data_IF_664608778663
#
_entry.id   IF_664608778663
#
_cell.length_a   1.000
_cell.length_b   1.000
_cell.length_c   1.000
_cell.angle_alpha   90.00
_cell.angle_beta   90.00
_cell.angle_gamma   90.00
#
_symmetry.space_group_name_H-M   'P 1'
#
loop_
_entity.id
_entity.type
_entity.pdbx_description
1 polymer ?
#
# COMPACT_ATOMS: atom_id res chain seq x y z
N UNK A 1 -2.15 7.91 -13.80
CA UNK A 1 -1.30 9.05 -13.36
C UNK A 1 -1.77 9.95 -14.06
N UNK A 2 -2.95 10.35 -14.12
CA UNK A 2 -3.80 11.22 -15.24
C UNK A 2 -2.87 11.65 -16.43
N UNK A 3 -2.17 10.42 -17.15
CA UNK A 3 -1.51 10.27 -18.40
C UNK A 3 -2.22 9.03 -18.81
N UNK A 4 -2.75 9.07 -19.81
CA UNK A 4 -3.18 7.41 -20.15
C UNK A 4 -1.64 7.02 -21.35
N UNK A 5 -1.20 7.54 -21.52
CA UNK A 5 0.14 7.15 -22.56
C UNK A 5 1.53 6.96 -21.57
N UNK A 6 1.56 7.56 -20.42
CA UNK A 6 2.25 7.19 -19.16
C UNK A 6 1.80 5.91 -18.43
N UNK A 7 0.24 5.73 -18.14
CA UNK A 7 0.14 4.84 -17.87
C UNK A 7 0.21 3.51 -18.26
N UNK A 8 0.22 3.07 -19.86
CA UNK A 8 0.58 2.49 -20.85
C UNK A 8 1.99 2.50 -20.67
N UNK A 9 2.88 3.09 -20.79
CA UNK A 9 4.61 2.80 -20.39
C UNK A 9 4.55 2.31 -19.45
N UNK A 10 3.82 1.76 -17.91
CA UNK A 10 4.01 2.05 -16.69
C UNK A 10 3.85 0.50 -17.04
N UNK A 11 3.05 -0.05 -17.64
CA UNK A 11 2.24 -0.58 -17.62
C UNK A 11 3.28 -2.40 -17.91
N UNK A 12 4.20 -1.81 -19.15
CA UNK A 12 5.34 -2.26 -19.92
C UNK A 12 6.57 -3.12 -19.14
N UNK A 13 7.07 -3.49 -19.79
CA UNK A 13 8.37 -4.68 -19.13
C UNK A 13 9.63 -3.86 -18.49
N UNK A 14 9.63 -2.37 -18.92
CA UNK A 14 10.23 -1.65 -18.16
C UNK A 14 9.96 -1.09 -17.03
N UNK A 15 9.15 -1.07 -16.59
CA UNK A 15 8.71 -0.69 -15.17
C UNK A 15 7.87 -1.84 -14.43
N UNK A 16 6.82 -1.70 -14.49
CA UNK A 16 5.74 -2.74 -13.69
C UNK A 16 5.32 -4.51 -14.42
N UNK A 17 6.10 -4.70 -15.92
CA UNK A 17 5.52 -6.16 -16.30
C UNK A 17 4.24 -6.43 -16.16
N UNK A 18 3.14 -5.79 -16.37
CA UNK A 18 2.23 -6.04 -15.63
C UNK A 18 1.43 -7.55 -16.34
N UNK A 19 1.74 -7.99 -17.63
CA UNK A 19 1.92 -9.15 -17.82
C UNK A 19 2.02 -10.11 -17.02
N UNK A 20 3.46 -10.09 -17.15
CA UNK A 20 4.24 -11.08 -15.90
C UNK A 20 3.65 -11.07 -14.40
N UNK A 21 3.48 -9.35 -14.16
CA UNK A 21 3.55 -9.41 -12.80
C UNK A 21 2.34 -8.62 -12.28
N UNK A 22 1.07 -8.83 -12.59
CA UNK A 22 -0.62 -8.87 -12.85
C UNK A 22 -1.05 -7.69 -11.58
N UNK A 23 -0.19 -8.60 -10.41
CA UNK A 23 -0.41 -7.88 -8.98
C UNK A 23 0.56 -7.24 -8.40
N UNK A 24 0.59 -6.08 -7.53
CA UNK A 24 1.49 -6.08 -6.41
C UNK A 24 0.60 -6.81 -4.91
N UNK A 25 1.11 -6.94 -3.97
CA UNK A 25 0.58 -7.36 -3.09
C UNK A 25 1.48 -6.93 -1.47
N UNK A 26 0.74 -6.13 -0.52
CA UNK A 26 1.27 -6.17 1.32
C UNK A 26 0.47 -6.83 1.86
N UNK A 27 1.64 -8.03 2.60
CA UNK A 27 1.12 -8.98 3.48
C UNK A 27 1.85 -8.27 4.85
N UNK A 28 0.43 -7.67 5.82
CA UNK A 28 0.58 -7.23 7.34
C UNK A 28 1.07 -8.14 7.57
N UNK A 29 2.37 -8.00 8.88
CA UNK A 29 2.56 -8.95 9.91
C UNK A 29 2.41 -8.63 11.01
N UNK A 30 2.57 -7.21 11.77
CA UNK A 30 2.39 -6.44 13.30
C UNK A 30 1.78 -5.20 12.24
N UNK A 31 0.91 -4.37 13.26
CA UNK A 31 0.41 -3.48 13.40
C UNK A 31 0.32 -2.99 14.92
N UNK A 32 1.09 -2.03 14.96
CA UNK A 32 1.44 -1.13 16.30
C UNK A 32 0.84 -0.02 16.58
N UNK A 33 0.75 0.59 18.09
CA UNK A 33 0.39 2.00 18.06
C UNK A 33 1.82 2.73 18.60
N UNK A 34 2.12 3.81 18.05
CA UNK A 34 3.28 4.38 18.53
C UNK A 34 2.64 5.50 19.53
N UNK A 35 2.03 6.49 19.29
CA UNK A 35 1.23 7.51 19.86
C UNK A 35 0.09 8.01 19.73
N UNK A 36 -1.46 8.38 20.33
CA UNK A 36 -2.28 9.33 20.16
C UNK A 36 -2.89 7.92 19.03
N UNK A 37 -3.39 8.18 17.84
CA UNK A 37 -3.74 8.10 16.32
C UNK A 37 -2.98 7.29 15.25
N UNK A 38 -1.53 7.83 15.71
CA UNK A 38 -0.35 7.28 15.06
C UNK A 38 -0.34 5.39 15.46
N UNK A 39 -0.15 4.97 14.41
CA UNK A 39 0.51 3.73 14.10
C UNK A 39 1.94 3.24 12.98
N UNK A 40 2.21 1.88 13.29
CA UNK A 40 3.33 1.58 12.80
C UNK A 40 2.76 0.21 12.05
N UNK A 41 2.48 -0.10 10.74
CA UNK A 41 2.17 -1.71 9.70
C UNK A 41 3.62 -2.12 9.10
N UNK A 42 3.66 -2.92 10.18
CA UNK A 42 5.55 -3.65 9.69
C UNK A 42 4.56 -4.68 8.83
N UNK A 43 5.43 -4.69 7.29
CA UNK A 43 4.78 -5.99 6.65
C UNK A 43 6.02 -6.39 5.75
N UNK A 44 5.27 -7.18 4.62
CA UNK A 44 6.34 -7.70 3.37
C UNK A 44 5.69 -6.85 2.10
N UNK A 45 6.30 -5.86 1.36
CA UNK A 45 5.68 -5.59 -0.28
C UNK A 45 6.47 -6.89 -0.91
N UNK A 46 5.32 -7.10 -2.22
CA UNK A 46 6.02 -8.38 -3.36
C UNK A 46 5.67 -6.97 -4.35
N UNK A 47 6.51 -7.01 -4.85
CA UNK A 47 6.41 -6.24 -6.27
C UNK A 47 6.95 -6.52 -7.23
N UNK A 48 6.85 -6.51 -8.72
CA UNK A 48 7.36 -7.22 -9.48
C UNK A 48 8.68 -8.49 -9.59
N UNK A 49 7.65 -9.25 -8.73
CA UNK A 49 7.99 -10.83 -7.96
C UNK A 49 8.86 -10.34 -6.87
N UNK A 50 9.28 -9.46 -6.42
CA UNK A 50 10.40 -9.21 -5.17
C UNK A 50 9.71 -9.13 -4.21
N UNK A 51 9.90 -9.28 -2.93
CA UNK A 51 9.23 -9.44 -2.20
C UNK A 51 10.26 -8.30 -1.10
N UNK A 52 10.15 -7.57 -0.07
CA UNK A 52 11.04 -6.90 0.66
C UNK A 52 10.02 -6.72 1.51
N UNK A 53 10.55 -6.58 3.06
CA UNK A 53 10.31 -5.91 4.39
C UNK A 53 10.11 -4.16 4.07
N UNK A 54 9.03 -3.87 4.74
CA UNK A 54 8.24 -2.32 4.48
C UNK A 54 7.32 -1.69 5.91
N UNK A 55 7.52 -1.21 6.42
CA UNK A 55 7.22 -0.24 7.30
C UNK A 55 6.51 0.82 6.74
N UNK A 56 4.96 0.91 7.05
CA UNK A 56 4.25 2.06 6.70
C UNK A 56 3.87 2.37 8.17
N UNK A 57 3.50 3.85 7.68
CA UNK A 57 2.92 4.49 9.07
C UNK A 57 1.79 4.87 8.77
N UNK A 58 0.76 4.61 9.77
CA UNK A 58 -1.14 4.94 9.69
C UNK A 58 -1.37 5.80 10.73
N UNK A 59 -1.74 6.12 10.49
CA UNK A 59 -3.07 7.49 11.16
C UNK A 59 -4.56 7.07 10.59
N UNK A 60 -5.29 7.15 12.17
CA UNK A 60 -6.21 6.34 12.57
C UNK A 60 -7.16 8.18 12.11
N UNK A 61 -7.83 8.17 11.14
CA UNK A 61 -8.52 9.57 10.97
C UNK A 61 -9.68 9.41 11.66
N UNK A 62 -10.45 8.30 12.08
CA UNK A 62 -11.91 8.46 12.57
C UNK A 62 -12.10 7.15 12.82
N UNK A 63 -13.16 6.98 13.50
CA UNK A 63 -13.58 5.68 13.93
C UNK A 63 -15.50 6.01 13.67
N UNK A 64 -16.80 5.45 13.08
CA UNK A 64 -17.75 5.54 13.49
C UNK A 64 -18.61 4.52 12.99
N UNK A 65 -20.02 4.83 12.86
CA UNK A 65 -20.78 3.30 12.08
C UNK A 65 -21.01 4.32 10.90
N UNK A 66 -21.24 3.01 9.61
CA UNK A 66 -21.50 3.43 8.18
C UNK A 66 -23.24 3.65 8.67
N UNK A 67 -23.87 5.00 8.17
CA UNK A 67 -24.94 5.18 7.90
C UNK A 67 -25.86 4.27 7.54
N UNK A 68 -25.29 3.81 6.22
CA UNK A 68 -26.11 2.88 5.37
C UNK A 68 -26.27 1.54 5.63
N UNK A 69 -24.78 0.99 6.10
CA UNK A 69 -24.78 -0.72 6.47
C UNK A 69 -24.82 -0.65 7.47
N UNK A 70 -24.42 0.19 8.85
CA UNK A 70 -24.94 -0.01 10.16
C UNK A 70 -23.71 -1.01 10.64
N UNK A 71 -22.82 -0.45 10.30
CA UNK A 71 -21.17 -1.36 10.84
C UNK A 71 -20.49 -0.19 11.41
N UNK A 72 -19.53 -1.15 12.18
CA UNK A 72 -18.58 -0.23 12.65
C UNK A 72 -17.40 0.54 11.64
N UNK A 73 -16.78 1.49 11.09
CA UNK A 73 -16.10 1.83 9.92
C UNK A 73 -14.92 2.74 10.98
N UNK A 74 -13.73 2.22 10.04
CA UNK A 74 -12.74 3.04 10.58
C UNK A 74 -11.98 3.72 9.29
N UNK A 75 -11.70 4.97 9.20
CA UNK A 75 -10.44 5.66 8.24
C UNK A 75 -9.39 5.70 8.88
N UNK A 76 -8.62 4.97 7.50
CA UNK A 76 -6.83 5.63 7.94
C UNK A 76 -6.08 6.12 6.64
N UNK A 77 -5.37 6.78 6.85
CA UNK A 77 -4.44 7.24 5.96
C UNK A 77 -2.81 6.74 6.33
N UNK A 78 -3.07 5.89 5.17
CA UNK A 78 -1.26 5.28 5.01
C UNK A 78 -0.05 5.71 4.24
N UNK A 79 0.54 5.96 4.69
CA UNK A 79 1.77 6.57 3.89
C UNK A 79 3.18 5.86 4.12
N UNK A 80 4.12 5.63 3.21
CA UNK A 80 5.48 4.90 3.31
C UNK A 80 6.44 5.33 2.02
N UNK A 81 7.42 5.18 2.31
CA UNK A 81 8.30 5.23 1.44
C UNK A 81 9.01 4.01 0.60
N UNK A 82 9.29 4.01 -0.64
CA UNK A 82 9.66 2.77 -1.23
C UNK A 82 10.59 3.00 -2.20
N UNK A 83 11.57 2.18 -2.20
CA UNK A 83 13.07 2.86 -2.91
C UNK A 83 13.07 2.11 -4.48
N UNK A 84 12.61 2.55 -5.58
CA UNK A 84 12.11 1.56 -6.78
C UNK A 84 13.03 0.54 -7.00
N UNK A 85 14.60 0.86 -7.03
CA UNK A 85 15.81 -0.33 -6.87
C UNK A 85 15.52 -1.28 -6.71
N UNK A 86 15.16 -1.23 -5.51
CA UNK A 86 14.72 -2.36 -4.68
C UNK A 86 14.07 -3.87 -4.88
N UNK A 87 13.32 -3.56 -6.30
CA UNK A 87 12.24 -3.82 -6.75
C UNK A 87 12.74 -4.56 -8.55
N UNK A 88 13.70 -4.44 -8.93
CA UNK A 88 14.53 -4.07 -9.82
C UNK A 88 14.38 -2.54 -10.66
#
# INVERSE_FOLDING_TARGET
>A
TQSEKRDEHLKGPDFFDADKFPTFSFKGASFKKVSGNHYELKGALTLHGVTKPLVLKVDLKGKGEDPFAKKAMAGFKVYGKVKRTDFN
#
